data_IF_375665781338
#
_entry.id   IF_375665781338
#
_cell.length_a   1.000
_cell.length_b   1.000
_cell.length_c   1.000
_cell.angle_alpha   90.00
_cell.angle_beta   90.00
_cell.angle_gamma   90.00
#
_symmetry.space_group_name_H-M   'P 1'
#
loop_
_entity.id
_entity.type
_entity.pdbx_description
1 polymer ?
#
# COMPACT_ATOMS: atom_id res chain seq x y z
N UNK A 1 -11.16 -7.28 -26.16
CA UNK A 1 -10.26 -6.25 -26.45
C UNK A 1 -10.40 -5.40 -25.02
N UNK A 2 -11.80 -4.92 -24.80
CA UNK A 2 -12.51 -4.42 -23.29
C UNK A 2 -12.06 -5.26 -22.09
N UNK A 3 -12.64 -6.64 -22.15
CA UNK A 3 -12.83 -7.44 -21.34
C UNK A 3 -11.16 -7.63 -20.28
N UNK A 4 -10.29 -7.86 -21.24
CA UNK A 4 -8.17 -7.66 -21.08
C UNK A 4 -7.99 -6.45 -19.78
N UNK A 5 -8.59 -5.38 -20.74
CA UNK A 5 -8.52 -3.76 -19.95
C UNK A 5 -9.05 -4.02 -18.72
N UNK A 6 -10.38 -4.33 -18.76
CA UNK A 6 -11.31 -4.74 -17.00
C UNK A 6 -10.60 -5.41 -16.67
N UNK A 7 -10.42 -6.19 -16.88
CA UNK A 7 -9.52 -7.77 -15.64
C UNK A 7 -7.80 -7.56 -15.21
N UNK A 8 -7.59 -6.23 -16.19
CA UNK A 8 -5.91 -5.82 -15.74
C UNK A 8 -6.32 -4.33 -14.74
N UNK A 9 -7.56 -3.99 -15.04
CA UNK A 9 -8.20 -2.74 -13.51
C UNK A 9 -8.44 -3.46 -12.45
N UNK A 10 -9.36 -4.57 -12.63
CA UNK A 10 -9.71 -5.13 -11.44
C UNK A 10 -7.85 -5.86 -10.51
N UNK A 11 -6.75 -6.65 -11.16
CA UNK A 11 -5.96 -7.05 -10.93
C UNK A 11 -5.16 -6.09 -9.98
N UNK A 12 -4.86 -4.94 -10.57
CA UNK A 12 -4.31 -3.69 -9.61
C UNK A 12 -5.16 -3.33 -8.65
N UNK A 13 -6.46 -3.21 -8.77
CA UNK A 13 -7.10 -2.93 -7.27
C UNK A 13 -7.18 -3.37 -6.28
N UNK A 14 -7.03 -4.92 -6.53
CA UNK A 14 -6.82 -6.20 -6.16
C UNK A 14 -5.23 -6.38 -5.13
N UNK A 15 -4.22 -5.88 -6.05
CA UNK A 15 -2.95 -5.78 -5.73
C UNK A 15 -2.67 -4.27 -4.76
N UNK A 16 -3.28 -2.97 -5.17
CA UNK A 16 -3.11 -2.09 -4.40
C UNK A 16 -4.06 -2.81 -2.65
N UNK A 17 -4.83 -3.22 -2.85
CA UNK A 17 -5.57 -3.52 -1.83
C UNK A 17 -5.19 -4.51 -0.67
N UNK A 18 -4.38 -5.49 -1.56
CA UNK A 18 -3.47 -6.12 -0.96
C UNK A 18 -2.34 -5.90 0.00
N UNK A 19 -1.47 -4.48 -1.17
CA UNK A 19 -0.99 -4.25 -0.85
C UNK A 19 -1.27 -2.99 0.76
N UNK A 20 -1.96 -2.33 0.51
CA UNK A 20 -2.74 -1.52 1.72
C UNK A 20 -2.68 -2.29 2.79
N UNK A 21 -3.77 -3.43 2.87
CA UNK A 21 -4.00 -4.24 3.81
C UNK A 21 -2.66 -4.85 4.52
N UNK A 22 -1.78 -5.58 3.64
CA UNK A 22 -0.07 -5.66 4.49
C UNK A 22 0.46 -4.87 5.38
N UNK A 23 0.59 -3.49 4.37
CA UNK A 23 1.04 -2.26 5.01
C UNK A 23 0.46 -2.11 6.35
N UNK A 24 -1.04 -2.07 6.42
CA UNK A 24 -1.97 -1.85 7.75
C UNK A 24 -1.47 -2.89 8.84
N UNK A 25 -1.36 -4.05 8.27
CA UNK A 25 -1.05 -5.22 8.80
C UNK A 25 0.08 -4.93 9.84
N UNK A 26 1.43 -4.54 9.18
CA UNK A 26 2.72 -4.27 9.60
C UNK A 26 2.96 -2.82 10.77
N UNK A 27 1.89 -2.23 9.82
CA UNK A 27 1.78 -0.62 11.01
C UNK A 27 1.50 -0.82 12.15
N UNK A 28 0.36 -1.98 12.42
CA UNK A 28 -0.42 -2.15 13.83
C UNK A 28 0.41 -2.97 14.65
N UNK A 29 1.52 -4.30 13.84
CA UNK A 29 2.33 -5.24 14.07
C UNK A 29 3.41 -4.34 14.99
N UNK A 30 4.09 -3.18 14.09
CA UNK A 30 4.83 -2.22 15.23
C UNK A 30 4.69 -2.11 16.16
N UNK A 31 3.54 -2.04 16.37
CA UNK A 31 3.20 -1.17 17.78
C UNK A 31 3.07 -2.12 18.99
N UNK A 32 2.93 -3.87 18.53
CA UNK A 32 3.03 -5.28 19.48
C UNK A 32 4.63 -5.16 19.65
N UNK A 33 5.42 -5.30 18.27
CA UNK A 33 6.77 -6.18 18.24
C UNK A 33 7.59 -5.41 18.89
N UNK A 34 7.85 -4.02 18.79
CA UNK A 34 8.92 -2.91 19.56
C UNK A 34 8.56 -3.04 20.78
N UNK A 35 9.83 -2.87 21.84
CA UNK A 35 9.52 -1.79 22.85
C UNK A 35 9.46 -0.91 23.08
N UNK A 36 10.63 -0.49 22.47
CA UNK A 36 10.57 1.68 22.60
C UNK A 36 9.28 1.81 21.40
N UNK A 37 8.50 3.18 22.24
CA UNK A 37 7.73 4.03 22.07
C UNK A 37 8.22 4.68 20.88
N UNK A 38 9.28 5.08 20.69
CA UNK A 38 10.76 5.82 19.43
C UNK A 38 10.06 4.46 18.11
N UNK A 39 10.65 3.22 18.44
CA UNK A 39 10.49 2.20 17.66
C UNK A 39 9.17 1.64 17.14
N UNK A 40 8.24 1.85 17.66
CA UNK A 40 6.72 1.52 17.37
C UNK A 40 6.28 2.80 16.69
N UNK A 41 6.24 3.74 17.02
CA UNK A 41 5.85 4.96 16.16
C UNK A 41 6.58 5.24 15.10
N UNK A 42 7.99 4.93 14.97
CA UNK A 42 8.83 4.76 13.89
C UNK A 42 8.22 3.60 12.46
N UNK A 43 7.97 2.40 13.31
CA UNK A 43 7.55 1.27 12.14
C UNK A 43 5.76 1.81 11.84
N UNK A 44 5.10 2.04 12.52
CA UNK A 44 3.81 2.95 12.65
C UNK A 44 3.86 3.82 11.32
N UNK A 45 4.90 4.78 10.97
CA UNK A 45 4.36 5.94 10.47
C UNK A 45 5.96 5.42 9.48
N UNK A 46 6.75 4.70 9.43
CA UNK A 46 7.20 3.90 8.41
C UNK A 46 6.73 3.45 7.83
N UNK A 47 5.50 2.37 7.75
CA UNK A 47 4.94 1.45 7.22
C UNK A 47 3.77 2.66 6.92
N UNK A 48 3.45 3.59 7.26
CA UNK A 48 2.33 4.05 6.48
C UNK A 48 2.69 4.79 5.17
N UNK A 49 4.16 5.62 5.98
CA UNK A 49 5.03 6.54 4.65
C UNK A 49 4.92 5.00 3.23
N UNK A 50 5.40 4.08 3.46
CA UNK A 50 5.76 3.15 2.39
C UNK A 50 4.63 2.46 1.75
N UNK A 51 3.10 2.09 2.60
CA UNK A 51 2.15 2.10 2.03
C UNK A 51 1.79 3.23 1.43
N UNK A 52 1.62 4.57 1.31
CA UNK A 52 1.55 5.66 0.78
C UNK A 52 2.06 5.81 -0.73
N UNK A 53 3.58 5.93 0.06
CA UNK A 53 4.31 5.65 -2.04
C UNK A 53 3.97 4.44 -2.58
N UNK A 54 3.70 3.32 -2.04
CA UNK A 54 3.32 2.17 -2.69
C UNK A 54 2.19 2.38 -3.67
N UNK A 55 0.88 2.71 -2.89
CA UNK A 55 -0.55 2.73 -3.71
C UNK A 55 -0.32 4.25 -4.58
N UNK A 56 0.82 5.49 -4.34
CA UNK A 56 0.84 6.27 -5.46
C UNK A 56 1.84 5.71 -6.69
N UNK A 57 2.74 4.74 -6.27
CA UNK A 57 3.56 4.32 -7.34
C UNK A 57 2.80 3.50 -8.38
N UNK A 58 1.81 3.06 -7.58
CA UNK A 58 0.75 1.62 -8.71
C UNK A 58 -0.16 2.84 -9.19
N UNK A 59 -0.76 3.61 -8.52
CA UNK A 59 -1.75 4.71 -9.11
C UNK A 59 -0.84 5.53 -10.64
N UNK A 60 0.34 5.45 -10.27
CA UNK A 60 1.17 6.23 -11.58
C UNK A 60 1.40 5.01 -12.45
N UNK A 61 1.71 4.18 -12.29
CA UNK A 61 1.67 2.85 -13.16
C UNK A 61 0.37 2.66 -13.86
N UNK A 62 -0.15 2.84 -13.52
CA UNK A 62 -2.29 2.57 -14.18
C UNK A 62 -2.12 3.87 -15.32
N UNK A 63 -1.50 4.85 -15.15
CA UNK A 63 -1.54 5.68 -16.05
C UNK A 63 -3.07 6.56 -15.68
N UNK A 64 -3.63 6.48 -14.19
CA UNK A 64 -4.81 7.24 -13.82
C UNK A 64 -4.35 9.38 -13.83
N UNK A 65 -2.78 8.90 -13.53
CA UNK A 65 -2.15 10.56 -14.12
C UNK A 65 -1.51 10.75 -14.94
N UNK A 66 -2.20 10.41 -16.18
CA UNK A 66 -1.94 10.94 -18.05
C UNK A 66 -3.43 11.97 -18.20
N UNK A 67 -3.71 13.22 -17.21
CA UNK A 67 -3.96 14.21 -17.81
C UNK A 67 -2.79 15.32 -18.49
#
# INVERSE_FOLDING_TARGET
MKFVKWLGKLSAHLIEGTVTAVMSFVALASLFVFDSLALKLGGFFGSALMGYGAAYFLGKARGEHKE
#
